data_IF_634080006702
#
_entry.id   IF_634080006702
#
_cell.length_a   1.000
_cell.length_b   1.000
_cell.length_c   1.000
_cell.angle_alpha   90.00
_cell.angle_beta   90.00
_cell.angle_gamma   90.00
#
_symmetry.space_group_name_H-M   'P 1'
#
loop_
_entity.id
_entity.type
_entity.pdbx_description
1 polymer ?
#
# COMPACT_ATOMS: atom_id res chain seq x y z
N UNK A 1 -7.67 -5.97 17.69
CA UNK A 1 -6.21 -4.36 18.25
C UNK A 1 -5.10 -5.16 18.69
N UNK A 2 -3.71 -4.83 18.44
CA UNK A 2 -2.90 -5.36 18.72
C UNK A 2 -2.37 -3.99 19.35
N UNK A 3 -1.72 -4.54 20.89
CA UNK A 3 -0.98 -3.74 21.72
C UNK A 3 0.48 -3.66 22.05
N UNK A 4 0.50 -4.82 21.11
CA UNK A 4 2.46 -4.73 20.97
C UNK A 4 3.14 -4.85 19.84
N UNK A 5 4.39 -4.05 19.67
CA UNK A 5 5.06 -4.21 18.09
C UNK A 5 5.04 -5.40 17.57
N UNK A 6 5.01 -5.91 16.04
CA UNK A 6 5.12 -7.32 15.39
C UNK A 6 6.20 -6.93 14.38
N UNK A 7 6.75 -8.18 14.19
CA UNK A 7 7.41 -8.08 13.04
C UNK A 7 7.11 -9.59 12.77
N UNK A 8 8.05 -10.68 11.55
CA UNK A 8 7.74 -11.96 10.86
C UNK A 8 8.74 -12.36 11.29
N UNK A 9 8.25 -13.46 11.74
CA UNK A 9 8.62 -14.62 12.50
C UNK A 9 9.94 -15.81 11.78
N UNK A 10 9.93 -15.62 10.83
CA UNK A 10 11.43 -15.94 10.00
C UNK A 10 11.25 -15.61 8.40
N UNK A 11 11.91 -15.36 8.01
CA UNK A 11 12.46 -14.56 6.78
C UNK A 11 11.27 -15.17 5.34
N UNK A 12 11.03 -14.55 4.52
CA UNK A 12 9.49 -14.39 3.43
C UNK A 12 10.48 -13.72 2.38
N UNK A 13 10.22 -14.93 1.49
CA UNK A 13 11.25 -15.17 -0.03
C UNK A 13 9.91 -14.82 -0.99
N UNK A 14 10.39 -13.89 -1.93
CA UNK A 14 8.92 -13.51 -3.17
C UNK A 14 10.42 -13.41 -4.19
N UNK A 15 10.11 -14.27 -5.42
CA UNK A 15 10.50 -13.95 -6.83
C UNK A 15 9.18 -13.33 -7.68
N UNK A 16 9.51 -12.26 -8.55
CA UNK A 16 8.69 -11.79 -9.45
C UNK A 16 9.63 -10.50 -10.53
N UNK A 17 8.44 -10.17 -11.22
CA UNK A 17 9.01 -9.11 -11.75
C UNK A 17 8.23 -7.74 -11.57
N UNK A 18 8.80 -6.83 -11.45
CA UNK A 18 8.32 -5.32 -11.52
C UNK A 18 7.40 -5.00 -12.49
N UNK A 19 6.34 -4.08 -12.89
CA UNK A 19 5.19 -4.08 -13.42
C UNK A 19 5.51 -2.98 -14.02
N UNK A 20 6.05 -2.30 -13.96
CA UNK A 20 6.45 -0.46 -14.87
C UNK A 20 7.89 -1.33 -15.45
N UNK A 21 8.92 -1.56 -14.43
CA UNK A 21 10.19 -2.04 -15.11
C UNK A 21 10.43 -3.28 -15.86
N UNK A 22 10.09 -3.68 -15.79
CA UNK A 22 9.52 -5.65 -16.04
C UNK A 22 11.01 -6.29 -15.49
N UNK A 23 11.79 -5.63 -15.35
CA UNK A 23 12.72 -6.87 -14.11
C UNK A 23 12.73 -7.54 -13.57
N UNK A 24 13.39 -8.39 -13.61
CA UNK A 24 13.34 -9.77 -12.10
C UNK A 24 13.89 -9.07 -10.95
N UNK A 25 12.93 -9.38 -10.11
CA UNK A 25 13.36 -8.96 -8.71
C UNK A 25 13.40 -10.26 -7.88
N UNK A 26 14.55 -10.34 -6.62
CA UNK A 26 14.07 -11.22 -5.61
C UNK A 26 14.40 -10.51 -4.26
N UNK A 27 13.07 -10.44 -3.53
CA UNK A 27 12.87 -10.35 -2.09
C UNK A 27 12.86 -10.75 -1.10
N UNK A 28 13.63 -10.25 -0.09
CA UNK A 28 13.12 -10.93 0.97
C UNK A 28 12.58 -9.85 2.01
N UNK A 29 11.58 -10.31 2.88
CA UNK A 29 11.14 -9.50 4.24
C UNK A 29 12.12 -10.06 5.77
N UNK A 30 12.38 -9.43 5.93
CA UNK A 30 13.27 -10.42 7.48
C UNK A 30 12.61 -9.72 8.78
N UNK A 31 12.71 -10.72 9.66
CA UNK A 31 12.12 -9.94 10.87
C UNK A 31 13.34 -8.47 11.48
N UNK A 32 13.19 -7.98 11.65
CA UNK A 32 13.24 -6.75 12.41
C UNK A 32 13.00 -6.13 13.68
N UNK A 33 14.36 -5.60 14.59
CA UNK A 33 14.28 -5.03 16.09
C UNK A 33 12.64 -4.58 16.26
N UNK A 34 13.04 -4.20 17.64
CA UNK A 34 11.62 -3.63 18.06
C UNK A 34 12.05 -2.24 17.63
N UNK A 35 11.70 -1.28 17.31
CA UNK A 35 11.16 0.31 16.87
C UNK A 35 12.14 0.14 15.36
N UNK A 36 12.38 -0.76 14.74
CA UNK A 36 13.51 -0.88 13.75
C UNK A 36 12.47 0.28 12.69
N UNK A 37 11.59 0.11 12.47
CA UNK A 37 10.30 0.36 11.30
C UNK A 37 10.14 -0.34 9.85
N UNK A 38 9.72 -0.09 9.26
CA UNK A 38 9.87 -0.72 7.71
C UNK A 38 10.91 -0.24 6.95
N UNK A 39 11.81 -0.75 6.24
CA UNK A 39 12.92 -0.11 5.71
C UNK A 39 13.61 -1.24 4.64
N UNK A 40 13.57 -0.26 3.46
CA UNK A 40 14.07 -1.18 2.37
C UNK A 40 15.64 -1.41 2.04
N UNK A 41 16.57 -2.01 1.32
CA UNK A 41 17.55 -1.97 1.28
C UNK A 41 17.93 -2.73 -0.35
N UNK A 42 18.47 -1.59 -0.88
CA UNK A 42 19.16 -2.13 -2.85
C UNK A 42 20.23 -3.20 -2.14
N UNK A 43 20.09 -4.44 -2.29
CA UNK A 43 21.09 -5.49 -2.30
C UNK A 43 22.21 -5.65 -3.80
N UNK A 44 21.60 -4.84 -4.87
CA UNK A 44 21.93 -5.46 -5.80
C UNK A 44 23.19 -3.95 -6.05
N UNK A 45 23.25 -2.65 -5.40
CA UNK A 45 23.88 -2.06 -4.99
C UNK A 45 25.17 -1.84 -3.79
N UNK A 46 26.07 -1.26 -4.26
CA UNK A 46 27.06 -1.08 -3.31
C UNK A 46 26.81 -0.41 -2.17
N UNK A 47 27.41 -1.35 -1.05
CA UNK A 47 27.25 -0.93 0.48
C UNK A 47 25.83 -1.09 0.88
N UNK A 48 24.73 -1.55 -0.04
CA UNK A 48 23.57 -1.85 0.42
C UNK A 48 23.31 -0.91 0.89
N UNK A 49 22.68 0.20 0.29
CA UNK A 49 22.08 1.90 0.97
C UNK A 49 20.71 0.93 1.50
N UNK A 50 19.96 1.95 2.28
CA UNK A 50 18.64 2.00 2.80
C UNK A 50 17.82 2.72 3.24
N UNK A 51 16.56 2.03 2.57
CA UNK A 51 15.60 3.71 2.58
C UNK A 51 14.54 3.43 3.94
N UNK A 52 13.73 4.26 4.87
CA UNK A 52 13.04 3.97 5.87
C UNK A 52 11.54 4.15 4.66
N UNK A 53 10.84 3.45 5.25
CA UNK A 53 9.30 3.88 4.36
C UNK A 53 8.30 4.42 5.10
N UNK A 54 8.96 5.70 4.92
CA UNK A 54 8.54 6.72 5.71
C UNK A 54 7.85 8.15 4.06
N UNK A 55 6.60 9.18 5.01
CA UNK A 55 6.47 9.76 3.58
C UNK A 55 7.38 11.03 3.15
N UNK A 56 8.19 11.45 4.16
CA UNK A 56 8.73 12.09 3.77
C UNK A 56 10.27 11.82 2.83
N UNK A 57 10.31 10.18 2.76
CA UNK A 57 11.14 9.48 1.15
C UNK A 57 10.30 9.38 0.71
N UNK A 58 9.19 9.75 -0.06
CA UNK A 58 8.56 9.73 -1.09
C UNK A 58 9.31 10.58 -1.85
N UNK A 59 9.68 10.27 -3.40
CA UNK A 59 10.21 11.38 -4.40
C UNK A 59 9.44 11.10 -5.51
N UNK A 60 8.45 10.11 -6.12
CA UNK A 60 7.65 10.10 -6.87
C UNK A 60 6.23 9.42 -6.82
N UNK A 61 5.11 9.71 -7.42
CA UNK A 61 3.97 9.33 -7.04
C UNK A 61 3.07 8.90 -8.48
N UNK A 62 3.79 9.19 -9.69
CA UNK A 62 2.96 9.85 -11.03
C UNK A 62 2.24 8.11 -11.11
N UNK A 63 3.05 6.84 -11.10
CA UNK A 63 2.24 5.86 -11.23
C UNK A 63 2.15 4.64 -10.01
N UNK A 64 3.04 4.67 -9.38
CA UNK A 64 3.12 4.11 -8.25
C UNK A 64 3.78 4.89 -6.93
N UNK A 65 3.64 4.78 -5.56
CA UNK A 65 4.58 5.44 -4.56
C UNK A 65 5.80 4.72 -4.57
N UNK A 66 7.11 5.81 -4.57
CA UNK A 66 8.06 5.06 -4.85
C UNK A 66 9.02 6.25 -3.72
N UNK A 67 9.81 5.52 -3.17
CA UNK A 67 11.08 6.19 -1.69
C UNK A 67 12.27 6.12 -2.46
N UNK A 68 13.15 7.54 -1.86
CA UNK A 68 14.29 7.46 -2.31
C UNK A 68 15.11 8.40 -1.36
N UNK A 69 16.28 7.90 -1.94
CA UNK A 69 17.12 8.74 -0.89
C UNK A 69 18.85 8.32 -1.21
N UNK A 70 19.02 9.46 -1.78
CA UNK A 70 20.73 10.02 -2.22
C UNK A 70 20.92 9.38 -3.54
N UNK A 71 19.47 9.30 -4.47
CA UNK A 71 19.63 9.19 -5.73
C UNK A 71 19.13 7.11 -5.61
N UNK A 72 19.13 6.77 -4.46
CA UNK A 72 18.82 5.26 -4.83
C UNK A 72 16.95 5.37 -4.67
N UNK A 73 16.26 4.66 -5.53
CA UNK A 73 14.71 4.36 -5.47
C UNK A 73 14.10 2.97 -4.56
N UNK A 74 13.19 3.10 -4.49
CA UNK A 74 12.38 1.71 -4.42
C UNK A 74 11.01 1.91 -4.75
N UNK A 75 10.77 1.55 -5.81
CA UNK A 75 9.32 1.66 -6.49
C UNK A 75 8.36 0.89 -6.20
N UNK A 76 6.76 0.96 -6.26
CA UNK A 76 5.80 0.22 -6.52
C UNK A 76 5.65 -0.21 -4.62
N UNK A 77 6.05 0.10 -4.07
CA UNK A 77 5.96 -0.13 -2.26
C UNK A 77 4.56 -0.20 -1.90
N UNK A 78 3.27 0.51 -2.25
CA UNK A 78 1.95 0.20 -2.11
C UNK A 78 1.37 -0.97 -1.73
N UNK A 79 1.71 -1.83 -2.21
CA UNK A 79 0.92 -3.41 -2.11
C UNK A 79 1.69 -3.71 -0.70
N UNK A 80 3.21 -3.76 -0.71
CA UNK A 80 3.78 -4.61 0.03
C UNK A 80 3.35 -3.84 1.54
N UNK A 81 3.26 -2.54 1.47
CA UNK A 81 3.17 -1.79 2.56
C UNK A 81 1.94 -1.83 3.43
N UNK A 82 0.79 -2.05 1.88
CA UNK A 82 -0.48 -2.89 2.61
C UNK A 82 -0.95 -3.81 3.29
N UNK A 83 0.40 -4.85 2.61
CA UNK A 83 0.35 -6.34 3.25
C UNK A 83 0.90 -6.15 4.75
N UNK A 84 1.79 -5.36 4.85
CA UNK A 84 2.59 -5.07 6.33
C UNK A 84 1.62 -4.45 7.48
N UNK A 85 0.87 -3.40 7.07
CA UNK A 85 0.00 -2.16 7.11
C UNK A 85 -1.42 -3.22 7.91
N UNK A 86 -1.72 -4.24 6.95
CA UNK A 86 -2.97 -4.89 6.98
C UNK A 86 -2.56 -6.22 8.09
N UNK A 87 -1.41 -6.51 8.27
CA UNK A 87 -1.17 -7.92 9.45
C UNK A 87 -0.52 -6.85 10.33
N UNK A 88 -0.47 -5.99 11.01
CA UNK A 88 -0.02 -4.67 11.80
C UNK A 88 1.52 -5.51 11.69
N UNK A 89 2.56 -5.26 11.23
CA UNK A 89 3.58 -5.27 10.83
C UNK A 89 3.82 -4.38 10.89
N UNK A 90 5.40 -3.91 12.58
CA UNK A 90 5.63 -2.56 12.53
C UNK A 90 6.87 -2.24 12.23
N UNK A 91 7.79 -3.59 12.23
CA UNK A 91 9.34 -3.77 12.30
C UNK A 91 9.34 -4.70 10.91
N UNK A 92 10.38 -4.61 9.83
CA UNK A 92 10.70 -5.49 8.51
C UNK A 92 11.83 -4.63 8.08
N UNK A 93 12.81 -5.46 7.52
CA UNK A 93 14.34 -5.47 7.09
C UNK A 93 13.17 -6.17 5.58
N UNK A 94 13.23 -5.18 4.72
CA UNK A 94 13.10 -5.71 3.10
C UNK A 94 14.06 -5.82 1.89
N UNK A 95 15.39 -6.78 1.92
CA UNK A 95 16.22 -6.84 0.83
C UNK A 95 15.39 -7.01 -0.83
N UNK A 96 15.96 -6.26 -1.72
CA UNK A 96 15.94 -6.81 -2.91
C UNK A 96 16.81 -6.26 -3.91
N UNK A 97 16.80 -7.20 -4.87
CA UNK A 97 17.94 -7.00 -5.83
C UNK A 97 17.70 -6.16 -7.59
N UNK A 98 16.77 -5.44 -7.04
CA UNK A 98 16.24 -4.59 -7.98
C UNK A 98 15.66 -2.97 -7.76
N UNK A 99 15.37 -2.46 -7.79
CA UNK A 99 14.55 -0.85 -8.02
C UNK A 99 12.90 -0.77 -7.75
N UNK A 100 12.40 -1.95 -7.95
CA UNK A 100 10.78 -2.25 -7.48
C UNK A 100 10.55 -3.38 -7.40
N UNK A 101 9.71 -3.59 -6.26
CA UNK A 101 9.03 -4.21 -5.65
C UNK A 101 8.62 -5.42 -6.81
N UNK A 102 8.21 -6.70 -6.56
CA UNK A 102 7.53 -7.66 -7.58
C UNK A 102 6.16 -7.50 -7.21
N UNK A 103 5.60 -7.37 -8.66
CA UNK A 103 4.14 -7.19 -8.66
C UNK A 103 3.11 -8.65 -7.93
N UNK A 104 3.57 -9.71 -8.11
CA UNK A 104 2.99 -10.15 -7.95
C UNK A 104 2.10 -10.82 -8.75
N UNK A 105 0.86 -11.01 -8.60
CA UNK A 105 -0.37 -11.42 -9.01
C UNK A 105 -1.32 -9.86 -9.72
N UNK A 106 -0.61 -8.63 -8.59
CA UNK A 106 -1.39 -7.32 -8.99
C UNK A 106 -2.10 -7.39 -8.02
N UNK A 107 -1.94 -7.86 -6.65
CA UNK A 107 -2.64 -7.53 -5.30
C UNK A 107 -1.67 -8.02 -4.33
N UNK A 108 -2.09 -8.02 -2.79
CA UNK A 108 -1.02 -7.61 -2.32
C UNK A 108 -1.15 -9.41 -1.18
N UNK A 109 -2.29 -10.24 -1.92
CA UNK A 109 -2.50 -11.61 -1.55
C UNK A 109 -1.30 -12.57 -1.78
N UNK A 110 -0.29 -12.64 -2.67
CA UNK A 110 0.87 -13.25 -2.80
C UNK A 110 1.62 -13.30 -1.54
N UNK A 111 2.22 -12.13 -0.90
CA UNK A 111 2.50 -11.25 0.44
C UNK A 111 1.59 -11.69 1.45
N UNK A 112 0.67 -11.68 1.32
CA UNK A 112 -0.13 -11.98 2.78
C UNK A 112 -0.13 -13.53 2.78
N UNK A 113 -0.51 -14.35 2.00
CA UNK A 113 -0.22 -15.77 1.78
C UNK A 113 1.35 -16.43 2.54
N UNK A 114 2.31 -15.56 2.18
CA UNK A 114 3.94 -16.27 2.53
C UNK A 114 4.13 -15.18 3.37
N UNK A 115 3.52 -14.20 4.40
CA UNK A 115 3.79 -13.95 5.38
C UNK A 115 2.96 -14.65 6.49
N UNK A 116 2.29 -15.21 6.21
CA UNK A 116 1.28 -16.26 7.01
C UNK A 116 1.65 -17.33 7.08
N UNK A 117 2.70 -18.36 6.33
CA UNK A 117 2.95 -18.95 6.45
C UNK A 117 4.37 -19.20 7.14
N UNK A 118 5.70 -17.83 6.67
CA UNK A 118 6.29 -17.56 8.05
C UNK A 118 5.92 -17.28 9.27
N UNK A 119 5.01 -17.27 9.59
CA UNK A 119 3.99 -16.42 11.25
C UNK A 119 4.70 -15.29 11.40
N UNK A 120 4.24 -14.76 12.05
CA UNK A 120 4.02 -13.43 12.83
C UNK A 120 5.01 -13.19 14.33
N UNK A 121 5.52 -12.79 14.66
CA UNK A 121 6.19 -12.69 16.30
C UNK A 121 5.63 -11.06 16.77
N UNK A 122 5.12 -11.59 18.05
CA UNK A 122 5.07 -9.85 18.87
C UNK A 122 6.00 -9.66 19.59
N UNK A 123 6.28 -9.06 19.21
CA UNK A 123 7.57 -7.77 20.55
C UNK A 123 7.85 -7.47 21.35
N UNK A 124 8.50 -7.20 22.77
CA UNK A 124 8.19 -6.72 23.56
C UNK A 124 8.07 -5.51 24.31
N UNK A 125 7.97 -4.64 22.75
CA UNK A 125 7.74 -2.98 22.91
C UNK A 125 6.14 -2.88 22.46
N UNK A 126 5.73 -1.75 23.03
CA UNK A 126 3.94 -1.23 22.89
C UNK A 126 4.36 -1.09 21.51
N UNK A 127 2.54 -1.46 20.90
CA UNK A 127 2.59 -0.24 19.51
C UNK A 127 2.16 1.10 20.05
N UNK A 128 2.76 2.12 19.17
CA UNK A 128 2.26 3.52 19.41
C UNK A 128 1.50 3.38 18.37
N UNK A 129 0.53 4.92 18.54
CA UNK A 129 -0.81 4.88 17.17
C UNK A 129 -0.99 6.01 16.84
N UNK A 130 -1.30 6.25 15.67
CA UNK A 130 -1.16 7.84 15.29
C UNK A 130 -2.52 8.31 15.03
N UNK A 131 -3.12 8.86 16.57
CA UNK A 131 -4.97 9.13 17.36
C UNK A 131 -5.02 10.03 16.36
N UNK A 132 -6.07 10.74 15.73
CA UNK A 132 -7.10 11.47 15.11
C UNK A 132 -8.04 11.90 16.44
N UNK A 133 -7.89 12.98 16.72
CA UNK A 133 -8.61 14.19 17.56
C UNK A 133 -9.56 15.52 17.28
N UNK A 134 -9.52 15.48 16.03
CA UNK A 134 -10.22 16.38 15.81
C UNK A 134 -10.43 15.67 14.11
N UNK A 135 -11.59 16.46 13.12
CA UNK A 135 -11.66 16.02 11.89
C UNK A 135 -10.69 17.02 10.99
N UNK A 136 -9.48 16.61 9.59
CA UNK A 136 -8.34 16.95 9.30
C UNK A 136 -9.30 16.41 7.33
N UNK A 137 -9.18 17.74 6.63
CA UNK A 137 -9.29 17.71 5.36
C UNK A 137 -8.53 18.46 4.14
N UNK A 138 -8.19 17.53 3.08
CA UNK A 138 -8.17 17.92 2.12
C UNK A 138 -9.15 17.90 0.94
N UNK A 139 -8.82 18.46 0.21
CA UNK A 139 -9.80 18.85 -0.86
C UNK A 139 -9.27 19.55 -1.91
N UNK A 140 -9.44 19.03 -3.16
CA UNK A 140 -8.65 19.75 -4.56
C UNK A 140 -9.24 18.89 -5.70
N UNK A 141 -9.87 20.02 -6.78
CA UNK A 141 -10.29 19.55 -8.22
C UNK A 141 -11.07 18.17 -8.02
N UNK A 142 -12.01 18.52 -7.41
CA UNK A 142 -13.40 17.10 -6.91
C UNK A 142 -12.49 16.24 -6.18
N UNK A 143 -11.74 15.75 -5.97
CA UNK A 143 -10.55 14.69 -4.67
C UNK A 143 -10.86 15.16 -3.25
N UNK A 144 -11.31 14.12 -2.71
CA UNK A 144 -11.26 14.58 -0.93
C UNK A 144 -10.65 13.50 -0.35
N UNK A 145 -9.66 13.50 0.69
CA UNK A 145 -9.33 12.45 2.12
C UNK A 145 -9.67 13.59 3.07
N UNK A 146 -10.62 13.15 4.02
CA UNK A 146 -11.19 13.80 5.25
C UNK A 146 -10.60 12.05 6.21
N UNK A 147 -9.95 12.62 7.22
CA UNK A 147 -10.12 11.84 8.32
C UNK A 147 -10.76 12.09 9.63
N UNK A 148 -11.31 11.52 10.21
CA UNK A 148 -12.34 11.83 11.22
C UNK A 148 -12.00 10.89 12.58
N UNK A 149 -12.00 11.43 13.77
CA UNK A 149 -12.00 10.86 15.03
C UNK A 149 -12.61 9.22 14.93
N UNK A 150 -12.03 7.98 15.16
CA UNK A 150 -11.98 6.79 15.74
C UNK A 150 -11.24 6.08 16.28
N UNK A 151 -12.00 4.80 16.96
CA UNK A 151 -11.25 3.99 17.79
C UNK A 151 -10.89 2.88 16.87
N UNK A 152 -11.20 2.43 15.68
CA UNK A 152 -10.69 1.70 15.05
C UNK A 152 -9.75 2.51 13.69
N UNK A 153 -9.56 1.91 12.81
CA UNK A 153 -8.71 2.06 11.31
C UNK A 153 -9.94 2.24 10.35
N UNK A 154 -10.50 2.51 10.56
CA UNK A 154 -11.51 2.56 9.22
C UNK A 154 -11.64 3.03 7.88
N UNK A 155 -11.62 2.82 7.06
CA UNK A 155 -11.57 3.16 5.15
C UNK A 155 -13.08 3.50 4.57
N UNK A 156 -13.42 4.45 4.03
CA UNK A 156 -14.62 4.35 3.03
C UNK A 156 -13.85 5.21 1.84
N UNK A 157 -13.77 4.14 0.42
CA UNK A 157 -13.38 4.71 -0.39
C UNK A 157 -14.40 4.46 -1.48
N UNK A 158 -14.57 6.12 -2.03
CA UNK A 158 -15.15 6.25 -3.52
C UNK A 158 -14.31 6.91 -4.41
N UNK A 159 -14.30 5.81 -5.75
CA UNK A 159 -14.11 5.86 -6.85
C UNK A 159 -15.21 6.52 -7.71
N UNK A 160 -15.14 7.03 -8.79
CA UNK A 160 -15.76 7.23 -9.86
C UNK A 160 -14.94 7.35 -11.37
N UNK A 161 -15.31 6.64 -12.01
CA UNK A 161 -14.48 6.76 -13.40
C UNK A 161 -15.72 6.86 -14.42
N UNK A 162 -15.40 7.81 -15.58
CA UNK A 162 -16.02 7.76 -16.90
C UNK A 162 -16.06 6.48 -17.97
N UNK A 163 -16.24 5.60 -17.17
CA UNK A 163 -16.22 4.59 -18.02
C UNK A 163 -17.46 3.33 -17.52
N UNK A 164 -18.09 2.86 -18.76
CA UNK A 164 -19.12 1.69 -18.39
C UNK A 164 -19.31 0.85 -17.21
N UNK A 165 -17.81 0.69 -17.25
CA UNK A 165 -17.42 -1.08 -16.58
C UNK A 165 -17.65 -0.77 -14.73
N UNK A 166 -16.26 0.43 -15.07
CA UNK A 166 -15.90 0.84 -13.51
C UNK A 166 -17.14 1.71 -12.94
N UNK A 167 -17.59 3.13 -13.57
CA UNK A 167 -18.62 4.15 -12.74
C UNK A 167 -18.37 4.26 -11.51
N UNK A 168 -18.96 4.91 -10.22
CA UNK A 168 -19.15 5.01 -9.45
C UNK A 168 -19.01 3.64 -8.44
N UNK A 169 -18.22 3.96 -7.49
CA UNK A 169 -18.20 2.64 -6.71
C UNK A 169 -17.78 3.08 -5.08
N UNK A 170 -18.36 2.51 -4.20
CA UNK A 170 -17.73 3.08 -2.87
C UNK A 170 -17.60 1.91 -2.00
N UNK A 171 -16.98 1.70 -1.28
CA UNK A 171 -17.00 0.89 0.17
C UNK A 171 -16.24 0.77 0.90
N UNK A 172 -16.83 0.24 2.39
CA UNK A 172 -16.10 0.84 3.51
C UNK A 172 -16.26 -0.12 4.35
N UNK A 173 -14.83 -0.28 4.80
CA UNK A 173 -13.97 -1.29 5.83
C UNK A 173 -13.63 -0.76 6.88
N UNK A 174 -13.99 -1.96 8.46
CA UNK A 174 -13.38 -1.54 9.02
C UNK A 174 -11.70 -2.33 9.01
N UNK A 175 -10.43 -1.54 9.08
CA UNK A 175 -9.41 -2.68 8.66
C UNK A 175 -8.73 -3.44 9.96
N UNK A 176 -8.52 -4.45 10.02
CA UNK A 176 -8.58 -5.45 10.72
C UNK A 176 -8.10 -7.10 10.27
N UNK A 177 -7.07 -7.57 10.94
CA UNK A 177 -6.11 -8.55 10.17
C UNK A 177 -6.79 -9.62 9.34
N UNK A 178 -8.17 -10.16 9.50
CA UNK A 178 -9.19 -10.97 9.17
C UNK A 178 -9.97 -9.72 7.58
N UNK A 179 -10.24 -9.27 7.79
CA UNK A 179 -10.70 -8.18 6.87
C UNK A 179 -9.72 -7.50 5.72
N UNK A 180 -8.41 -7.48 6.08
CA UNK A 180 -7.38 -7.24 4.76
C UNK A 180 -7.69 -8.31 4.43
N UNK A 181 -7.33 -9.68 4.99
CA UNK A 181 -7.23 -10.83 4.34
C UNK A 181 -8.22 -11.20 3.66
N UNK A 182 -9.32 -11.13 3.70
CA UNK A 182 -10.46 -11.81 2.86
C UNK A 182 -11.56 -10.81 2.01
N UNK A 183 -11.19 -9.18 2.77
CA UNK A 183 -11.92 -8.53 1.58
C UNK A 183 -11.11 -7.90 0.62
N UNK A 184 -10.24 -7.23 1.35
CA UNK A 184 -9.15 -6.53 0.48
C UNK A 184 -7.74 -7.06 -0.19
N UNK A 185 -7.43 -7.80 0.39
CA UNK A 185 -6.07 -8.57 0.07
C UNK A 185 -5.49 -9.13 -1.65
N UNK A 186 -6.87 -9.52 -2.01
CA UNK A 186 -6.88 -9.98 -3.37
C UNK A 186 -7.14 -9.20 -5.06
N UNK A 187 -7.75 -8.52 -4.36
CA UNK A 187 -7.93 -6.86 -5.08
C UNK A 187 -6.80 -6.87 -6.01
N UNK A 188 -6.83 -6.99 -7.37
CA UNK A 188 -5.62 -6.37 -8.19
C UNK A 188 -5.55 -4.92 -8.53
N UNK A 189 -4.39 -4.55 -9.19
CA UNK A 189 -4.40 -3.73 -9.72
C UNK A 189 -5.08 -3.31 -11.00
N UNK A 190 -5.47 -2.34 -11.50
CA UNK A 190 -6.51 -2.66 -13.05
C UNK A 190 -5.60 -1.48 -14.11
N UNK A 191 -5.91 -1.72 -15.07
CA UNK A 191 -5.41 -0.29 -16.48
C UNK A 191 -6.15 -0.70 -17.54
N UNK A 192 -6.84 0.38 -17.87
CA UNK A 192 -7.54 0.80 -19.42
C UNK A 192 -6.52 -0.12 -20.01
N UNK A 193 -7.01 -0.95 -21.26
CA UNK A 193 -5.97 -1.23 -22.58
C UNK A 193 -5.37 -0.49 -23.79
N UNK A 194 -6.22 0.89 -23.50
CA UNK A 194 -5.28 1.95 -24.40
C UNK A 194 -4.51 2.74 -23.95
N UNK A 195 -4.43 2.70 -22.36
CA UNK A 195 -3.40 3.57 -21.52
C UNK A 195 -1.91 2.76 -21.39
N UNK A 196 -2.66 0.99 -21.34
CA UNK A 196 -1.34 0.24 -21.27
C UNK A 196 -0.72 0.52 -22.54
N UNK A 197 -1.25 0.26 -23.38
CA UNK A 197 -0.12 0.38 -25.22
C UNK A 197 0.54 1.57 -24.74
N UNK A 198 0.04 2.68 -24.18
CA UNK A 198 0.46 3.98 -24.55
C UNK A 198 2.03 3.96 -23.24
N UNK A 199 1.15 3.74 -22.31
CA UNK A 199 2.82 3.07 -21.51
C UNK A 199 4.11 2.49 -21.72
N UNK A 200 3.71 1.13 -22.47
CA UNK A 200 4.71 0.18 -23.21
C UNK A 200 5.50 1.50 -23.46
N UNK A 201 4.96 2.24 -24.71
CA UNK A 201 5.64 2.65 -25.97
C UNK A 201 6.74 3.77 -25.30
N UNK A 202 6.22 4.45 -23.74
CA UNK A 202 7.06 5.13 -23.43
C UNK A 202 7.95 4.39 -21.70
N UNK A 203 8.13 2.70 -21.79
CA UNK A 203 9.17 2.53 -21.60
C UNK A 203 7.83 2.04 -19.95
N UNK A 204 7.20 2.28 -19.56
CA UNK A 204 6.23 1.99 -17.86
C UNK A 204 5.51 0.23 -19.05
N UNK A 205 5.00 -0.10 -17.01
CA UNK A 205 3.87 -1.33 -17.81
C UNK A 205 4.33 -1.96 -18.23
N UNK A 206 6.12 -2.59 -18.56
CA UNK A 206 6.92 -3.68 -19.32
C UNK A 206 6.55 -5.15 -18.31
N UNK A 207 6.01 -4.67 -17.12
CA UNK A 207 5.99 -6.15 -16.76
C UNK A 207 4.66 -6.40 -16.61
N UNK A 208 3.36 -5.67 -16.67
CA UNK A 208 2.11 -5.53 -16.82
C UNK A 208 1.55 -6.99 -17.91
N UNK A 209 0.70 -8.05 -17.50
CA UNK A 209 -0.11 -8.82 -18.14
C UNK A 209 -1.19 -9.07 -17.49
N UNK A 210 -1.99 -9.65 -18.50
CA UNK A 210 -3.34 -10.52 -17.90
C UNK A 210 -3.25 -11.28 -16.50
N UNK A 211 -2.21 -11.70 -16.28
CA UNK A 211 -1.77 -12.58 -15.01
C UNK A 211 -1.53 -11.82 -13.45
N UNK A 212 -1.16 -10.45 -14.00
CA UNK A 212 -1.05 -9.09 -12.44
C UNK A 212 -1.57 -8.03 -13.02
N UNK A 213 -2.66 -8.16 -13.58
CA UNK A 213 -3.50 -6.45 -13.35
C UNK A 213 -4.60 -7.63 -14.20
N UNK A 214 -5.79 -6.61 -13.78
CA UNK A 214 -7.41 -6.46 -14.36
C UNK A 214 -7.07 -5.57 -15.57
N UNK A 215 -7.41 -5.69 -16.72
CA UNK A 215 -7.36 -4.79 -18.42
C UNK A 215 -8.47 -4.70 -18.25
N UNK A 216 -9.01 -3.59 -18.66
CA UNK A 216 -10.68 -3.29 -19.29
C UNK A 216 -10.46 -2.21 -20.86
N UNK A 217 -11.00 -2.94 -21.86
CA UNK A 217 -11.41 -2.47 -23.07
C UNK A 217 -12.99 -0.97 -22.77
N UNK A 218 -13.32 -0.71 -23.52
CA UNK A 218 -14.34 0.37 -23.38
C UNK A 218 -15.67 -0.12 -23.08
N UNK A 219 -15.92 -1.84 -23.23
CA UNK A 219 -16.58 -2.65 -23.27
C UNK A 219 -16.52 -3.99 -22.27
N UNK A 220 -15.76 -4.60 -22.43
CA UNK A 220 -14.98 -5.62 -21.54
C UNK A 220 -13.76 -5.42 -20.74
N UNK A 221 -14.12 -6.65 -19.50
CA UNK A 221 -12.90 -6.94 -18.84
C UNK A 221 -12.37 -8.19 -19.86
N UNK A 222 -11.19 -8.20 -19.60
CA UNK A 222 -9.95 -8.81 -20.63
C UNK A 222 -9.85 -9.93 -20.18
N UNK A 223 -9.58 -10.20 -18.46
CA UNK A 223 -8.92 -11.22 -18.43
C UNK A 223 -10.42 -12.46 -18.14
N UNK A 224 -10.05 -13.83 -18.86
CA UNK A 224 -11.16 -15.07 -18.93
C UNK A 224 -11.81 -15.15 -17.54
N UNK A 225 -11.22 -14.99 -16.82
CA UNK A 225 -11.41 -15.07 -15.08
C UNK A 225 -12.46 -14.51 -14.70
N UNK A 226 -12.52 -13.31 -14.99
CA UNK A 226 -13.11 -11.68 -14.19
C UNK A 226 -12.91 -10.78 -13.83
N UNK A 227 -13.28 -10.62 -12.59
CA UNK A 227 -13.00 -9.88 -11.33
C UNK A 227 -12.99 -11.15 -10.25
N UNK A 228 -12.63 -11.14 -9.05
CA UNK A 228 -12.43 -11.59 -7.95
C UNK A 228 -13.23 -11.41 -7.15
N UNK A 229 -13.71 -9.80 -7.45
CA UNK A 229 -15.04 -9.38 -6.49
C UNK A 229 -15.77 -8.23 -6.89
N UNK A 230 -17.13 -8.52 -7.51
CA UNK A 230 -17.96 -7.18 -7.95
C UNK A 230 -17.31 -5.92 -7.84
N UNK A 231 -16.73 -5.78 -6.78
CA UNK A 231 -16.33 -4.32 -6.64
C UNK A 231 -14.78 -4.16 -6.26
N UNK A 232 -14.05 -5.24 -7.48
CA UNK A 232 -12.38 -5.10 -6.99
C UNK A 232 -11.69 -3.89 -7.43
N UNK A 233 -12.57 -3.19 -8.26
CA UNK A 233 -11.86 -1.70 -8.38
C UNK A 233 -11.61 -0.82 -7.49
N UNK A 234 -12.50 -0.41 -5.96
CA UNK A 234 -12.34 -0.08 -5.52
C UNK A 234 -11.95 -0.26 -4.41
N UNK A 235 -11.79 -1.70 -4.21
CA UNK A 235 -11.02 -2.46 -3.16
C UNK A 235 -9.71 -2.77 -3.26
N UNK A 236 -8.97 -2.36 -4.56
CA UNK A 236 -7.70 -1.89 -4.91
C UNK A 236 -6.96 -0.99 -4.24
N UNK A 237 -8.04 0.22 -4.71
CA UNK A 237 -8.07 1.59 -4.17
C UNK A 237 -8.05 1.93 -2.71
N UNK A 238 -8.78 1.24 -2.06
CA UNK A 238 -8.89 0.82 -0.80
C UNK A 238 -6.98 0.26 -0.12
N UNK A 239 -6.78 -0.82 -0.89
CA UNK A 239 -5.47 -1.38 -0.98
C UNK A 239 -4.39 -0.45 -1.10
N UNK A 240 -4.25 0.38 -2.04
CA UNK A 240 -3.35 1.63 -2.45
C UNK A 240 -3.19 2.26 -0.94
N UNK A 241 -4.12 2.89 -0.64
CA UNK A 241 -4.69 3.50 0.38
C UNK A 241 -3.83 2.93 1.78
N UNK A 242 -4.24 2.00 1.76
CA UNK A 242 -3.79 1.13 3.14
C UNK A 242 -2.41 1.42 2.94
N UNK A 243 -1.78 1.19 1.62
CA UNK A 243 -0.24 1.12 1.40
C UNK A 243 0.43 2.95 1.73
N UNK A 244 -0.25 3.59 0.97
CA UNK A 244 0.17 4.78 1.08
C UNK A 244 0.01 4.93 2.85
N UNK A 245 -0.98 5.01 3.42
CA UNK A 245 -1.28 5.89 4.65
C UNK A 245 -0.12 5.15 5.78
N UNK A 246 0.35 4.07 5.38
CA UNK A 246 1.16 3.54 6.21
C UNK A 246 2.02 4.17 6.21
N UNK A 247 3.15 5.09 5.00
CA UNK A 247 4.00 5.57 5.04
C UNK A 247 4.28 6.79 6.27
N UNK A 248 3.12 6.63 6.94
CA UNK A 248 3.12 7.72 8.28
C UNK A 248 4.27 6.96 9.37
N UNK A 249 3.91 6.09 9.04
CA UNK A 249 5.25 5.34 10.12
C UNK A 249 4.78 4.29 11.59
N UNK A 250 3.39 4.55 11.36
CA UNK A 250 2.42 4.63 12.38
C UNK A 250 0.91 4.13 12.54
N UNK A 251 0.55 2.90 13.08
CA UNK A 251 -0.80 3.04 12.26
C UNK A 251 -2.26 3.91 13.16
N UNK A 252 -2.58 4.19 12.06
CA UNK A 252 -3.78 5.41 11.97
C UNK A 252 -5.06 5.09 12.99
N UNK A 253 -5.51 5.74 13.64
CA UNK A 253 -6.66 5.40 14.42
C UNK A 253 -7.45 6.78 13.65
N UNK A 254 -8.52 6.39 13.09
CA UNK A 254 -9.32 7.76 12.45
C UNK A 254 -10.51 6.24 11.21
N UNK A 255 -11.21 7.09 10.86
CA UNK A 255 -12.01 6.74 9.69
C UNK A 255 -11.68 7.95 8.71
N UNK A 256 -11.13 7.16 8.02
CA UNK A 256 -10.43 7.89 6.45
C UNK A 256 -12.06 7.56 5.20
N UNK A 257 -12.35 8.90 5.02
CA UNK A 257 -13.23 9.08 4.14
C UNK A 257 -12.65 9.50 2.42
N UNK A 258 -12.31 8.90 1.86
CA UNK A 258 -11.63 8.94 0.69
C UNK A 258 -12.69 9.36 -0.70
N UNK A 259 -12.29 10.03 -1.16
CA UNK A 259 -13.37 10.73 -2.87
C UNK A 259 -11.90 10.55 -4.25
N UNK A 260 -12.21 10.07 -4.84
CA UNK A 260 -11.23 10.13 -6.06
C UNK A 260 -9.85 10.69 -5.87
N UNK A 261 -9.04 9.41 -4.69
CA UNK A 261 -7.73 9.67 -4.45
C UNK A 261 -7.10 8.95 -5.36
N UNK A 262 -5.76 9.39 -5.57
CA UNK A 262 -4.46 8.37 -5.77
C UNK A 262 -3.26 8.80 -4.90
N UNK A 263 -2.13 8.06 -5.35
CA UNK A 263 -1.01 8.20 -4.64
C UNK A 263 -0.35 9.71 -4.43
N UNK A 264 -0.64 10.51 -5.20
CA UNK A 264 -0.55 11.79 -5.35
C UNK A 264 -0.90 12.73 -3.99
N UNK A 265 -2.38 12.35 -3.91
CA UNK A 265 -3.47 13.18 -3.06
C UNK A 265 -3.35 12.19 -1.53
N UNK A 266 -2.98 10.65 -1.54
CA UNK A 266 -2.84 9.95 -0.03
C UNK A 266 -1.33 10.54 0.16
N UNK A 267 -0.60 11.13 -0.19
CA UNK A 267 1.33 11.70 0.00
C UNK A 267 0.70 13.20 0.33
N UNK A 268 0.30 13.82 -0.53
CA UNK A 268 -0.25 15.20 -0.23
C UNK A 268 -0.95 15.18 1.27
N UNK A 269 -1.64 14.52 1.53
CA UNK A 269 -2.68 14.36 2.65
C UNK A 269 -1.90 14.08 3.90
N UNK A 270 -0.87 12.79 3.69
CA UNK A 270 -0.37 12.77 4.78
C UNK A 270 0.90 14.04 5.13
N UNK A 271 1.48 14.92 4.11
CA UNK A 271 2.12 16.25 4.42
C UNK A 271 1.51 16.81 5.18
N UNK A 272 -0.09 17.02 4.65
CA UNK A 272 -1.01 18.05 5.59
C UNK A 272 -1.25 17.84 6.91
N UNK A 273 -1.28 15.99 6.88
CA UNK A 273 -2.00 15.65 8.31
C UNK A 273 -1.06 16.00 9.57
N UNK A 274 0.48 15.64 9.38
CA UNK A 274 1.30 15.77 10.36
C UNK A 274 1.35 17.57 10.61
N UNK A 275 1.24 18.62 10.23
CA UNK A 275 1.29 19.98 10.54
C UNK A 275 0.33 20.06 10.63
N UNK A 276 -1.14 19.41 11.56
CA UNK A 276 -2.42 19.79 12.36
C UNK A 276 -2.02 19.21 13.84
N UNK A 277 -0.63 19.77 14.16
CA UNK A 277 -0.59 18.57 15.99
C UNK A 277 -1.47 19.79 16.90
N UNK A 278 -2.54 19.94 16.85
CA UNK A 278 -3.54 20.28 17.42
C UNK A 278 -4.41 18.89 17.34
N UNK A 279 -5.14 18.23 16.32
CA UNK A 279 -5.71 17.75 15.75
C UNK A 279 -5.61 16.21 15.94
N UNK A 280 -4.32 15.44 16.51
CA UNK A 280 -3.69 13.93 16.74
C UNK A 280 -2.87 14.17 17.26
N UNK A 281 -2.63 13.07 18.07
CA UNK A 281 -1.54 12.64 19.27
C UNK A 281 -1.25 11.76 18.70
N UNK A 282 -0.05 11.28 19.66
CA UNK A 282 0.66 9.73 19.33
C UNK A 282 0.39 9.47 20.84
N UNK A 283 0.42 7.80 20.88
CA UNK A 283 -0.03 7.00 22.02
C UNK A 283 0.04 5.70 21.71
N UNK A 284 0.05 4.67 22.68
CA UNK A 284 -0.21 3.44 22.90
C UNK A 284 -1.60 3.28 23.33
N UNK A 285 -2.51 2.41 23.13
CA UNK A 285 -3.62 2.49 23.82
C UNK A 285 -3.41 0.92 24.79
N UNK A 286 -3.88 0.96 25.66
CA UNK A 286 -4.29 0.06 26.49
C UNK A 286 -5.38 -1.00 26.51
N UNK A 287 -5.38 -2.25 26.45
CA UNK A 287 -6.44 -3.66 26.45
C UNK A 287 -7.28 -2.80 27.36
#
# INVERSE_FOLDING_TARGET
MYYRQKTVNTPVYCSGIGVHSGRKVNMVIRPAPVNHGIKFVRKDLPDNPSISAHFNMVVDTSLATVIGSNGVIVSTVEHLMACLAGHSIDNALIELDSYEVPIMDGSAYPFTSLIKNAGIKEQENPKYFFIIKEPIELKENGKSVVAFPSSTFKITYTIEFDHPLVKKQSYSADISDSIFENEISKARTFGFLHEIEYLKRYGFARGGSLDNAIVIDRHNIINKDGLRYPDEFVRHKILDSIGDFSLLGLPILAHLVIHKSGHCFNHAFLEKIITQKESWETGTIQA
#
